data_IF_257584524758
#
_entry.id   IF_257584524758
#
_cell.length_a   1.000
_cell.length_b   1.000
_cell.length_c   1.000
_cell.angle_alpha   90.00
_cell.angle_beta   90.00
_cell.angle_gamma   90.00
#
_symmetry.space_group_name_H-M   'P 1'
#
loop_
_entity.id
_entity.type
_entity.pdbx_description
1 polymer ?
#
# COMPACT_ATOMS: atom_id res chain seq x y z
N UNK A 1 -8.56 -1.21 -5.96
CA UNK A 1 -7.93 -2.49 -6.56
C UNK A 1 -7.99 -4.00 -5.81
N UNK A 2 -9.13 -4.62 -5.24
CA UNK A 2 -8.25 -5.60 -4.70
C UNK A 2 -7.90 -6.61 -5.41
N UNK A 3 -7.28 -7.25 -4.43
CA UNK A 3 -5.84 -7.80 -5.25
C UNK A 3 -6.76 -9.40 -5.10
N UNK A 4 -6.72 -9.71 -6.66
CA UNK A 4 -7.06 -11.11 -7.42
C UNK A 4 -6.60 -12.09 -6.87
N UNK A 5 -7.05 -12.74 -5.88
CA UNK A 5 -6.47 -13.94 -4.95
C UNK A 5 -6.27 -15.01 -6.35
N UNK A 6 -4.55 -15.45 -6.65
CA UNK A 6 -4.24 -16.36 -7.42
C UNK A 6 -5.03 -17.59 -7.34
N UNK A 7 -4.86 -17.81 -8.01
CA UNK A 7 -5.84 -19.73 -8.18
C UNK A 7 -4.80 -20.59 -9.18
N UNK A 8 -4.43 -21.71 -7.59
CA UNK A 8 -3.50 -22.57 -8.07
C UNK A 8 -3.82 -24.00 -7.96
N UNK A 9 -2.89 -24.83 -8.68
CA UNK A 9 -3.39 -26.39 -9.00
C UNK A 9 -3.54 -26.51 -7.58
N UNK A 10 -2.99 -26.33 -6.52
CA UNK A 10 -2.99 -27.09 -5.01
C UNK A 10 -4.24 -26.47 -4.32
N UNK A 11 -4.58 -25.60 -4.28
CA UNK A 11 -5.80 -25.01 -3.88
C UNK A 11 -7.17 -25.27 -4.79
N UNK A 12 -7.18 -25.54 -5.79
CA UNK A 12 -8.55 -26.42 -6.95
C UNK A 12 -8.53 -27.63 -6.26
N UNK A 13 -7.59 -28.35 -6.24
CA UNK A 13 -7.94 -29.97 -5.90
C UNK A 13 -7.81 -30.05 -3.71
N UNK A 14 -7.71 -29.09 -3.26
CA UNK A 14 -7.69 -29.07 -1.94
C UNK A 14 -9.44 -28.62 -1.71
N UNK A 15 -9.89 -27.40 -1.89
CA UNK A 15 -11.34 -27.05 -2.10
C UNK A 15 -12.40 -28.21 -2.37
N UNK A 16 -11.99 -28.38 -3.73
CA UNK A 16 -13.20 -29.83 -4.11
C UNK A 16 -13.14 -30.74 -3.41
N UNK A 17 -12.10 -31.04 -2.63
CA UNK A 17 -12.02 -32.49 -1.68
C UNK A 17 -13.12 -31.86 -0.69
N UNK A 18 -13.23 -30.41 -0.30
CA UNK A 18 -14.09 -29.67 0.73
C UNK A 18 -15.55 -29.44 0.06
N UNK A 19 -16.05 -30.01 -1.11
CA UNK A 19 -17.55 -29.76 -1.74
C UNK A 19 -17.40 -28.75 -2.22
N UNK A 20 -16.63 -27.72 -2.56
CA UNK A 20 -16.49 -26.50 -3.23
C UNK A 20 -17.48 -26.37 -4.74
N UNK A 21 -18.19 -26.02 -4.59
CA UNK A 21 -19.12 -25.64 -6.01
C UNK A 21 -18.48 -24.70 -6.66
N UNK A 22 -18.93 -24.12 -8.09
CA UNK A 22 -18.62 -23.52 -9.05
C UNK A 22 -19.09 -22.18 -8.68
N UNK A 23 -20.30 -21.74 -7.85
CA UNK A 23 -20.46 -20.57 -7.24
C UNK A 23 -19.61 -19.86 -6.47
N UNK A 24 -18.89 -20.74 -5.21
CA UNK A 24 -17.79 -20.62 -4.34
C UNK A 24 -16.58 -20.11 -4.63
N UNK A 25 -15.96 -20.89 -6.06
CA UNK A 25 -14.92 -20.65 -6.50
C UNK A 25 -14.60 -19.21 -7.09
N UNK A 26 -16.15 -19.08 -7.85
CA UNK A 26 -16.16 -17.77 -8.57
C UNK A 26 -16.37 -16.36 -7.43
N UNK A 27 -16.96 -16.52 -6.48
CA UNK A 27 -17.08 -15.74 -5.79
C UNK A 27 -15.88 -15.38 -4.52
N UNK A 28 -14.87 -16.45 -4.15
CA UNK A 28 -13.66 -16.23 -3.38
C UNK A 28 -13.04 -16.10 -4.04
N UNK A 29 -12.51 -16.23 -5.46
CA UNK A 29 -11.75 -15.06 -6.30
C UNK A 29 -11.89 -14.46 -7.17
N UNK A 30 -13.67 -13.81 -6.97
CA UNK A 30 -13.99 -12.75 -8.10
C UNK A 30 -13.60 -13.37 -9.37
N UNK A 31 -13.82 -13.77 -10.01
CA UNK A 31 -13.63 -14.37 -11.26
C UNK A 31 -15.21 -14.73 -12.05
N UNK A 32 -15.27 -14.57 -13.05
CA UNK A 32 -16.66 -14.80 -13.50
C UNK A 32 -16.51 -16.46 -14.13
N UNK A 33 -17.45 -17.31 -14.45
CA UNK A 33 -17.17 -18.69 -14.28
C UNK A 33 -16.27 -19.32 -15.82
N UNK A 34 -16.27 -18.06 -17.12
CA UNK A 34 -15.28 -18.24 -17.84
C UNK A 34 -13.84 -18.19 -17.92
N UNK A 35 -13.66 -17.27 -17.12
CA UNK A 35 -12.34 -16.67 -16.63
C UNK A 35 -12.09 -17.77 -15.92
N UNK A 36 -12.34 -18.91 -14.77
CA UNK A 36 -12.34 -19.49 -13.96
C UNK A 36 -12.17 -20.56 -14.69
N UNK A 37 -12.95 -21.22 -15.89
CA UNK A 37 -12.52 -22.40 -16.99
C UNK A 37 -11.57 -22.41 -17.54
N UNK A 38 -11.10 -20.96 -18.22
CA UNK A 38 -9.86 -20.79 -18.80
C UNK A 38 -8.59 -20.96 -17.41
N UNK A 39 -8.89 -20.66 -16.62
CA UNK A 39 -7.57 -20.48 -15.37
C UNK A 39 -7.59 -21.85 -15.28
N UNK A 40 -8.35 -22.83 -15.55
CA UNK A 40 -8.28 -24.76 -14.81
C UNK A 40 -7.92 -24.98 -15.68
N UNK A 41 -8.25 -25.13 -17.19
CA UNK A 41 -7.86 -25.09 -18.43
C UNK A 41 -5.98 -24.93 -18.54
N UNK A 42 -5.87 -23.63 -18.48
CA UNK A 42 -4.35 -23.31 -17.87
C UNK A 42 -3.89 -24.35 -17.22
N UNK A 43 -3.94 -24.60 -16.06
CA UNK A 43 -3.61 -25.38 -14.86
C UNK A 43 -3.69 -26.67 -15.07
N UNK A 44 -4.38 -26.82 -15.96
CA UNK A 44 -4.74 -28.58 -15.64
C UNK A 44 -4.94 -29.38 -17.24
N UNK A 45 -4.19 -29.15 -17.86
CA UNK A 45 -3.83 -29.19 -19.60
C UNK A 45 -4.59 -30.28 -20.15
N UNK A 46 -4.86 -31.37 -19.41
CA UNK A 46 -5.29 -32.82 -19.47
C UNK A 46 -5.99 -33.52 -18.49
N UNK A 47 -6.73 -32.57 -17.31
CA UNK A 47 -7.39 -32.59 -16.23
C UNK A 47 -8.41 -32.13 -15.80
N UNK A 48 -8.80 -31.08 -16.83
CA UNK A 48 -9.82 -29.70 -16.81
C UNK A 48 -11.42 -30.41 -16.73
N UNK A 49 -11.15 -31.66 -17.80
CA UNK A 49 -13.26 -32.39 -17.35
C UNK A 49 -13.04 -33.09 -16.68
N UNK A 50 -11.88 -33.52 -15.49
CA UNK A 50 -12.11 -33.77 -14.03
C UNK A 50 -12.35 -33.23 -13.09
N UNK A 51 -11.96 -32.10 -13.56
CA UNK A 51 -12.77 -30.99 -12.22
C UNK A 51 -13.51 -30.64 -12.88
N UNK A 52 -14.12 -30.25 -13.81
CA UNK A 52 -15.77 -30.25 -13.88
C UNK A 52 -16.40 -31.08 -13.86
N UNK A 53 -16.47 -32.57 -13.75
CA UNK A 53 -16.79 -33.16 -13.21
C UNK A 53 -17.15 -33.21 -11.53
N UNK A 54 -16.29 -32.92 -10.90
CA UNK A 54 -16.11 -33.01 -9.22
C UNK A 54 -16.86 -31.85 -9.10
N UNK A 55 -16.86 -30.64 -9.79
CA UNK A 55 -17.94 -29.55 -9.59
C UNK A 55 -19.27 -29.85 -10.06
N UNK A 56 -19.86 -30.60 -10.63
CA UNK A 56 -21.18 -30.83 -11.29
C UNK A 56 -21.28 -31.92 -10.12
N UNK A 57 -20.40 -32.85 -9.68
CA UNK A 57 -20.78 -33.69 -8.65
C UNK A 57 -20.97 -33.10 -7.26
N UNK A 58 -20.43 -32.15 -7.16
CA UNK A 58 -20.24 -31.30 -5.80
C UNK A 58 -21.40 -30.03 -6.05
N UNK A 59 -22.19 -29.38 -6.99
CA UNK A 59 -23.39 -28.99 -7.26
C UNK A 59 -24.62 -30.22 -7.14
N UNK A 60 -24.52 -31.37 -7.49
CA UNK A 60 -25.49 -32.52 -7.00
C UNK A 60 -26.01 -32.50 -5.55
N UNK A 61 -24.81 -32.30 -4.83
CA UNK A 61 -24.59 -32.25 -3.32
C UNK A 61 -25.59 -31.67 -3.00
N UNK A 62 -25.65 -29.82 -3.44
CA UNK A 62 -26.19 -28.72 -2.94
C UNK A 62 -27.71 -29.12 -3.56
N UNK A 63 -27.87 -29.95 -4.62
CA UNK A 63 -29.22 -29.89 -5.00
C UNK A 63 -29.69 -31.38 -4.57
N UNK A 64 -30.17 -30.87 -3.57
CA UNK A 64 -30.55 -33.03 -3.04
C UNK A 64 -31.77 -33.01 -4.32
N UNK A 65 -31.55 -33.57 -5.45
CA UNK A 65 -32.49 -33.75 -6.47
C UNK A 65 -32.61 -35.91 -5.98
N UNK A 66 -33.08 -36.43 -5.36
CA UNK A 66 -33.48 -37.80 -5.19
C UNK A 66 -33.16 -38.61 -6.56
N UNK A 67 -31.71 -39.09 -6.82
CA UNK A 67 -31.90 -40.41 -8.58
C UNK A 67 -32.60 -41.35 -7.28
N UNK A 68 -34.05 -41.40 -7.61
CA UNK A 68 -34.77 -42.67 -7.52
C UNK A 68 -33.94 -43.69 -7.99
N UNK A 69 -33.38 -44.71 -7.65
CA UNK A 69 -33.54 -45.92 -8.13
C UNK A 69 -34.92 -46.28 -7.99
N UNK A 70 -35.69 -46.85 -8.85
CA UNK A 70 -36.79 -47.41 -9.44
C UNK A 70 -37.36 -48.51 -8.47
N UNK A 71 -37.80 -48.89 -7.91
CA UNK A 71 -38.52 -50.39 -7.43
C UNK A 71 -39.16 -51.01 -8.88
N UNK A 72 -38.53 -52.05 -9.52
CA UNK A 72 -40.02 -52.94 -10.37
C UNK A 72 -41.17 -53.57 -9.85
N UNK A 73 -42.06 -52.87 -10.37
CA UNK A 73 -43.11 -53.36 -9.96
C UNK A 73 -43.44 -55.01 -10.24
N UNK A 74 -44.04 -55.76 -9.04
CA UNK A 74 -44.90 -56.99 -9.63
C UNK A 74 -46.21 -57.01 -8.36
N UNK A 75 -47.27 -56.85 -8.90
CA UNK A 75 -48.09 -57.86 -8.18
C UNK A 75 -48.31 -58.56 -6.95
N UNK A 76 -49.78 -58.42 -7.07
CA UNK A 76 -50.83 -59.63 -6.51
C UNK A 76 -50.29 -60.27 -4.89
N UNK A 77 -51.65 -59.82 -4.56
CA UNK A 77 -53.22 -59.60 -4.14
C UNK A 77 -53.15 -59.72 -2.41
N UNK A 78 -54.67 -58.85 -2.60
CA UNK A 78 -55.00 -58.56 -1.04
C UNK A 78 -56.35 -60.73 -0.99
N UNK A 79 -55.86 -61.16 0.08
CA UNK A 79 -56.82 -61.80 0.58
C UNK A 79 -56.57 -62.53 1.98
N UNK A 80 -57.89 -61.70 2.92
CA UNK A 80 -58.42 -62.68 3.95
C UNK A 80 -58.57 -63.75 4.08
N UNK A 81 -58.27 -64.70 4.85
CA UNK A 81 -59.55 -65.59 5.51
C UNK A 81 -59.88 -65.50 6.89
N UNK A 82 -60.28 -64.95 7.52
CA UNK A 82 -61.77 -65.87 7.94
C UNK A 82 -61.73 -67.51 8.63
N UNK A 83 -62.21 -67.20 9.81
CA UNK A 83 -62.87 -68.55 10.90
C UNK A 83 -62.74 -69.47 10.25
N UNK A 84 -61.89 -70.56 10.52
CA UNK A 84 -62.98 -71.95 10.93
C UNK A 84 -62.83 -72.75 12.08
N UNK A 85 -64.12 -72.44 12.73
CA UNK A 85 -63.88 -73.16 14.22
C UNK A 85 -63.84 -75.10 13.80
N UNK A 86 -63.54 -75.29 14.64
CA UNK A 86 -62.88 -77.30 15.03
C UNK A 86 -62.52 -77.50 16.30
N UNK A 87 -63.26 -77.64 17.20
CA UNK A 87 -63.29 -78.44 18.47
C UNK A 87 -62.47 -79.52 18.36
N UNK A 88 -61.68 -79.88 19.11
CA UNK A 88 -60.70 -81.60 20.00
C UNK A 88 -60.59 -81.52 20.75
N UNK A 89 -60.62 -81.38 21.80
CA UNK A 89 -60.23 -81.70 23.33
C UNK A 89 -59.63 -83.55 23.08
N UNK A 90 -58.23 -83.12 23.35
CA UNK A 90 -57.71 -84.35 24.12
C UNK A 90 -56.40 -84.07 25.25
N UNK A 91 -56.96 -83.92 26.32
CA UNK A 91 -55.61 -83.68 27.38
C UNK A 91 -54.57 -84.67 27.10
N UNK A 92 -53.20 -84.34 26.83
CA UNK A 92 -52.37 -84.43 27.60
C UNK A 92 -51.60 -83.72 28.36
N UNK A 93 -51.96 -84.61 29.99
CA UNK A 93 -51.25 -83.72 30.94
C UNK A 93 -49.87 -83.80 31.08
N UNK A 94 -49.14 -83.83 29.89
CA UNK A 94 -47.46 -83.11 30.06
C UNK A 94 -47.05 -82.34 31.39
N UNK A 95 -47.05 -83.25 32.34
CA UNK A 95 -46.24 -83.15 33.74
C UNK A 95 -44.84 -82.20 33.73
N UNK A 96 -44.49 -81.54 33.54
CA UNK A 96 -43.76 -79.85 33.29
C UNK A 96 -42.84 -80.77 34.69
N UNK A 97 -41.95 -81.65 34.12
CA UNK A 97 -41.04 -82.09 35.95
C UNK A 97 -40.43 -80.44 36.29
N UNK A 98 -40.22 -80.73 37.33
CA UNK A 98 -39.84 -79.73 38.70
C UNK A 98 -38.54 -78.77 38.24
N UNK A 99 -37.80 -79.83 37.57
CA UNK A 99 -36.10 -79.31 37.10
C UNK A 99 -36.88 -78.76 35.98
N UNK A 100 -37.34 -78.53 35.00
CA UNK A 100 -37.74 -77.90 33.52
C UNK A 100 -38.36 -76.48 34.14
N UNK A 101 -38.97 -76.52 35.06
CA UNK A 101 -39.47 -75.14 35.80
C UNK A 101 -39.14 -74.28 36.40
N UNK A 102 -37.87 -74.89 36.94
CA UNK A 102 -36.69 -74.60 37.63
C UNK A 102 -35.82 -73.94 37.01
N UNK A 103 -35.17 -74.23 35.42
CA UNK A 103 -34.77 -73.84 34.56
C UNK A 103 -35.44 -72.63 34.01
N UNK A 104 -36.41 -72.81 33.62
CA UNK A 104 -36.98 -71.16 33.09
C UNK A 104 -37.34 -69.99 33.79
N UNK A 105 -37.19 -70.75 35.42
CA UNK A 105 -37.30 -69.93 36.56
C UNK A 105 -36.06 -69.06 36.13
N UNK A 106 -34.88 -69.89 36.37
CA UNK A 106 -33.58 -69.11 36.19
C UNK A 106 -32.94 -68.52 34.71
N UNK A 107 -33.27 -68.97 33.59
CA UNK A 107 -33.48 -68.00 32.51
C UNK A 107 -34.49 -66.85 32.47
N UNK A 108 -35.52 -66.57 32.69
CA UNK A 108 -36.38 -65.29 33.34
C UNK A 108 -36.20 -64.71 34.22
N UNK A 109 -35.33 -64.77 35.26
CA UNK A 109 -34.69 -64.06 36.12
C UNK A 109 -33.14 -63.14 35.60
N UNK A 110 -32.34 -64.14 34.36
CA UNK A 110 -31.44 -63.44 33.89
C UNK A 110 -31.86 -62.41 32.61
N UNK A 111 -32.84 -62.85 31.90
CA UNK A 111 -33.60 -62.10 30.83
C UNK A 111 -34.31 -60.65 31.43
N UNK A 112 -34.75 -61.03 32.79
CA UNK A 112 -35.23 -59.67 33.67
C UNK A 112 -33.81 -58.58 33.83
N UNK A 113 -32.93 -59.21 34.98
CA UNK A 113 -31.65 -58.73 34.79
C UNK A 113 -31.12 -58.12 33.69
N UNK A 114 -30.95 -58.90 32.32
CA UNK A 114 -30.34 -58.18 31.43
C UNK A 114 -31.49 -57.01 30.74
N UNK A 115 -32.83 -57.28 30.45
CA UNK A 115 -33.86 -56.09 30.68
C UNK A 115 -33.57 -54.96 31.53
N UNK A 116 -33.51 -55.04 32.18
CA UNK A 116 -33.08 -53.95 33.51
C UNK A 116 -31.82 -53.13 33.75
N UNK A 117 -30.64 -53.74 33.12
CA UNK A 117 -29.37 -53.06 32.40
C UNK A 117 -29.43 -52.49 30.96
N UNK A 118 -30.23 -52.81 30.40
CA UNK A 118 -30.50 -52.58 28.80
C UNK A 118 -31.30 -51.03 29.33
N UNK A 119 -32.18 -50.95 29.84
CA UNK A 119 -33.26 -49.88 30.37
C UNK A 119 -32.37 -48.64 30.97
N UNK A 120 -31.41 -49.81 31.77
CA UNK A 120 -30.58 -48.35 32.86
C UNK A 120 -29.60 -48.04 31.52
N UNK A 121 -29.39 -48.29 30.37
CA UNK A 121 -28.01 -48.07 29.08
C UNK A 121 -29.03 -47.13 28.60
N UNK A 122 -30.03 -47.22 28.05
CA UNK A 122 -31.09 -46.60 27.30
C UNK A 122 -31.29 -45.11 28.39
N UNK A 123 -31.42 -44.90 29.20
CA UNK A 123 -32.00 -44.06 30.34
C UNK A 123 -30.35 -43.33 29.92
N UNK A 124 -29.46 -43.41 30.36
CA UNK A 124 -28.19 -43.14 30.80
C UNK A 124 -27.66 -42.05 28.69
N UNK A 125 -28.01 -43.03 27.77
CA UNK A 125 -27.92 -42.32 26.80
C UNK A 125 -28.88 -41.03 26.13
N UNK A 126 -30.55 -41.38 26.39
CA UNK A 126 -31.31 -40.64 26.40
C UNK A 126 -30.63 -38.81 26.82
N UNK A 127 -30.17 -39.09 28.35
CA UNK A 127 -29.57 -38.27 29.24
C UNK A 127 -28.67 -37.11 28.26
N UNK A 128 -27.52 -38.24 27.94
CA UNK A 128 -26.21 -37.77 27.24
C UNK A 128 -26.89 -37.25 25.83
N UNK A 129 -27.73 -37.95 24.97
CA UNK A 129 -28.55 -37.15 23.75
C UNK A 129 -28.67 -35.76 24.03
N UNK A 130 -30.02 -34.99 25.32
CA UNK A 130 -30.64 -34.15 25.36
C UNK A 130 -29.38 -33.47 25.93
N UNK A 131 -28.53 -33.54 26.78
CA UNK A 131 -26.88 -32.64 26.48
C UNK A 131 -26.13 -32.12 26.00
N UNK A 132 -26.29 -32.88 24.72
CA UNK A 132 -25.51 -32.36 23.07
C UNK A 132 -26.42 -32.11 22.24
N UNK A 133 -28.01 -32.27 22.30
CA UNK A 133 -28.82 -31.48 21.43
C UNK A 133 -29.04 -30.24 22.31
N UNK A 134 -29.05 -30.12 23.51
CA UNK A 134 -29.01 -28.50 24.31
C UNK A 134 -27.18 -27.66 23.86
N UNK A 135 -26.61 -28.31 23.79
CA UNK A 135 -25.06 -27.69 23.84
C UNK A 135 -25.34 -27.61 22.00
N UNK A 136 -25.35 -28.35 21.13
CA UNK A 136 -25.35 -28.00 19.59
C UNK A 136 -26.36 -26.74 19.72
N UNK A 137 -27.39 -26.92 19.81
CA UNK A 137 -28.45 -25.68 19.93
C UNK A 137 -27.72 -24.23 20.71
N UNK A 138 -27.40 -24.24 21.85
CA UNK A 138 -26.28 -23.35 22.12
C UNK A 138 -25.11 -22.85 21.43
N UNK A 139 -24.30 -23.81 20.83
CA UNK A 139 -23.26 -23.31 19.86
C UNK A 139 -24.37 -22.50 18.03
N UNK A 140 -25.27 -23.26 17.85
CA UNK A 140 -25.46 -22.54 16.95
C UNK A 140 -26.50 -21.04 16.90
N UNK A 141 -27.25 -20.77 17.79
CA UNK A 141 -27.84 -20.00 17.86
C UNK A 141 -27.37 -19.23 18.69
N UNK A 142 -26.23 -19.36 19.26
CA UNK A 142 -25.68 -18.04 20.07
C UNK A 142 -24.24 -17.89 19.94
N UNK A 143 -23.35 -18.72 19.96
CA UNK A 143 -22.04 -18.30 19.81
C UNK A 143 -21.79 -17.86 18.48
N UNK A 144 -22.15 -18.95 17.43
CA UNK A 144 -21.69 -18.69 16.33
C UNK A 144 -22.51 -17.58 15.62
N UNK A 145 -23.56 -17.04 16.35
CA UNK A 145 -24.06 -15.88 15.76
C UNK A 145 -23.50 -14.54 16.16
N UNK A 146 -23.05 -14.47 17.43
CA UNK A 146 -22.14 -13.49 18.07
C UNK A 146 -20.89 -13.43 17.30
N UNK A 147 -20.09 -14.72 17.28
CA UNK A 147 -19.09 -14.40 16.10
C UNK A 147 -19.00 -13.68 14.94
N UNK A 148 -19.85 -14.44 14.30
CA UNK A 148 -20.08 -13.87 12.91
C UNK A 148 -20.56 -12.29 13.08
N UNK A 149 -21.33 -11.60 13.79
CA UNK A 149 -21.74 -9.81 14.26
C UNK A 149 -19.92 -9.66 14.35
N UNK A 150 -19.05 -10.31 15.32
CA UNK A 150 -17.98 -9.64 15.29
C UNK A 150 -16.93 -9.64 14.00
N UNK A 151 -17.09 -10.51 13.56
CA UNK A 151 -16.48 -10.37 12.11
C UNK A 151 -16.73 -9.45 11.42
N UNK A 152 -18.19 -9.67 10.81
CA UNK A 152 -19.05 -8.10 10.37
C UNK A 152 -18.16 -7.05 10.56
N UNK A 153 -18.41 -6.76 12.29
CA UNK A 153 -17.57 -5.33 12.27
C UNK A 153 -16.17 -5.56 12.15
N UNK A 154 -15.41 -6.19 12.21
CA UNK A 154 -13.81 -6.23 12.08
C UNK A 154 -14.13 -5.83 11.01
N UNK A 155 -14.62 -6.39 9.88
CA UNK A 155 -14.49 -6.36 8.35
C UNK A 155 -14.88 -4.55 7.82
N UNK A 156 -15.96 -4.38 8.38
CA UNK A 156 -16.63 -3.36 8.10
C UNK A 156 -15.77 -2.12 8.89
N UNK A 157 -14.72 -2.27 9.93
CA UNK A 157 -13.52 -1.43 10.32
C UNK A 157 -12.14 -1.63 9.14
N UNK A 158 -12.18 -2.55 9.00
CA UNK A 158 -10.73 -3.04 7.80
C UNK A 158 -11.33 -2.06 6.47
N UNK A 159 -12.38 -1.96 6.25
CA UNK A 159 -12.80 -1.27 5.16
C UNK A 159 -12.77 -0.15 4.92
N UNK A 160 -13.75 0.41 6.10
CA UNK A 160 -13.16 1.72 6.09
C UNK A 160 -11.58 2.65 6.77
N UNK A 161 -10.69 1.59 7.29
CA UNK A 161 -9.20 1.87 7.24
C UNK A 161 -8.43 1.66 6.43
N UNK A 162 -9.08 1.07 5.09
CA UNK A 162 -8.63 0.60 3.83
C UNK A 162 -8.65 2.11 2.80
N UNK A 163 -10.34 2.27 3.09
CA UNK A 163 -10.54 3.82 2.31
C UNK A 163 -9.81 5.52 2.79
N UNK A 164 -9.71 4.95 4.34
CA UNK A 164 -9.18 6.16 4.99
C UNK A 164 -7.29 6.23 4.24
N UNK A 165 -7.17 4.71 4.04
CA UNK A 165 -5.27 4.87 3.44
C UNK A 165 -5.42 5.48 2.16
N UNK A 166 -6.24 4.89 1.60
CA UNK A 166 -6.54 5.71 0.34
C UNK A 166 -6.44 6.86 -0.12
N UNK A 167 -7.11 7.28 0.83
CA UNK A 167 -7.26 8.96 1.15
C UNK A 167 -6.10 9.79 1.29
N UNK A 168 -5.34 9.15 2.49
CA UNK A 168 -4.18 9.89 2.94
C UNK A 168 -3.07 9.83 1.78
N UNK A 169 -3.04 8.56 1.38
CA UNK A 169 -2.03 8.43 0.18
C UNK A 169 -2.48 9.15 -1.06
N UNK A 170 -3.46 9.13 -1.32
CA UNK A 170 -4.11 10.42 -2.80
C UNK A 170 -3.55 11.64 -1.82
N UNK A 171 -3.72 12.44 -0.59
CA UNK A 171 -3.52 13.38 -0.67
C UNK A 171 -2.00 13.86 -0.51
N UNK A 172 -1.20 12.81 -0.06
CA UNK A 172 0.25 12.90 0.38
C UNK A 172 0.65 12.87 -1.11
N UNK A 173 0.48 12.40 -2.03
CA UNK A 173 1.00 12.48 -3.62
C UNK A 173 0.78 13.90 -3.99
N UNK A 174 -0.64 14.31 -3.62
CA UNK A 174 -0.70 16.10 -4.15
C UNK A 174 -0.05 16.86 -3.56
N UNK A 175 0.07 16.64 -2.39
CA UNK A 175 1.29 17.66 -1.38
C UNK A 175 2.69 17.73 -2.49
N UNK A 176 2.64 15.48 -2.75
CA UNK A 176 4.43 15.52 -2.76
C UNK A 176 4.54 16.40 -4.64
N UNK A 177 3.66 16.96 -5.19
CA UNK A 177 3.34 17.59 -6.38
C UNK A 177 3.30 19.05 -5.92
N UNK A 178 2.67 19.52 -4.87
CA UNK A 178 2.87 20.74 -4.91
C UNK A 178 3.96 21.16 -4.29
N UNK A 179 4.88 20.33 -3.55
CA UNK A 179 5.85 21.03 -3.14
C UNK A 179 7.20 20.92 -3.91
N UNK A 180 6.94 19.80 -5.18
CA UNK A 180 8.20 19.90 -6.29
C UNK A 180 7.81 21.39 -7.25
N UNK A 181 6.90 21.81 -7.81
CA UNK A 181 6.14 22.84 -8.18
C UNK A 181 6.51 24.40 -7.66
N UNK A 182 6.69 24.36 -6.10
CA UNK A 182 7.12 25.39 -5.28
C UNK A 182 8.70 25.32 -5.36
N UNK A 183 9.27 24.19 -5.43
CA UNK A 183 10.74 24.07 -5.83
C UNK A 183 11.32 24.56 -7.06
N UNK A 184 10.53 24.12 -7.94
CA UNK A 184 11.11 24.83 -9.04
C UNK A 184 11.05 25.92 -9.55
N UNK A 185 9.39 26.83 -9.34
CA UNK A 185 9.48 27.85 -9.28
C UNK A 185 10.46 29.32 -8.45
N UNK A 186 10.24 28.67 -6.77
CA UNK A 186 11.90 29.28 -6.39
C UNK A 186 13.22 29.21 -6.90
N UNK A 187 13.60 27.89 -7.49
CA UNK A 187 14.48 28.18 -8.01
C UNK A 187 15.16 28.31 -9.27
N UNK A 188 14.40 28.82 -9.93
CA UNK A 188 13.70 29.79 -10.94
C UNK A 188 14.12 31.23 -10.69
N UNK A 189 13.21 31.90 -9.76
CA UNK A 189 13.26 32.98 -9.21
C UNK A 189 14.68 33.05 -8.56
N UNK A 190 15.25 32.45 -7.79
CA UNK A 190 16.49 32.71 -7.45
C UNK A 190 17.78 32.80 -8.47
N UNK A 191 17.59 31.86 -9.93
CA UNK A 191 18.35 32.42 -10.71
C UNK A 191 18.15 33.64 -11.10
N UNK A 192 16.95 34.36 -11.52
CA UNK A 192 16.18 35.57 -11.90
C UNK A 192 17.17 36.26 -11.21
N UNK A 193 17.16 36.16 -9.68
CA UNK A 193 17.33 37.77 -9.06
C UNK A 193 18.63 37.28 -9.06
N UNK A 194 19.70 36.54 -8.93
CA UNK A 194 20.66 36.30 -9.31
C UNK A 194 21.33 37.10 -10.13
N UNK A 195 20.41 36.65 -11.66
CA UNK A 195 20.72 37.68 -13.08
C UNK A 195 20.77 39.43 -12.69
N UNK A 196 19.78 39.58 -12.44
CA UNK A 196 19.39 40.92 -11.80
C UNK A 196 20.10 41.74 -10.97
N UNK A 197 20.78 41.08 -10.18
CA UNK A 197 21.50 41.58 -9.21
C UNK A 197 23.06 41.73 -9.47
N UNK A 198 23.84 41.00 -10.88
CA UNK A 198 24.36 40.78 -11.41
C UNK A 198 24.52 41.74 -12.45
N UNK A 199 23.40 42.14 -13.09
CA UNK A 199 22.67 43.17 -14.26
C UNK A 199 23.02 44.67 -13.42
N UNK A 200 22.30 44.79 -12.11
CA UNK A 200 22.60 45.98 -11.77
C UNK A 200 23.76 46.22 -10.86
N UNK A 201 24.59 45.07 -10.72
CA UNK A 201 26.00 45.75 -10.32
C UNK A 201 26.86 46.01 -11.69
N UNK A 202 26.80 45.60 -12.53
CA UNK A 202 26.89 46.00 -13.94
C UNK A 202 26.97 47.53 -14.40
N UNK A 203 25.53 47.61 -14.02
CA UNK A 203 25.13 49.30 -14.30
C UNK A 203 25.55 49.79 -13.33
N UNK A 204 25.36 49.38 -12.21
CA UNK A 204 26.24 50.40 -10.70
C UNK A 204 28.05 51.23 -10.93
N UNK A 205 28.45 49.80 -11.82
CA UNK A 205 30.13 49.72 -12.10
C UNK A 205 30.01 50.77 -12.65
N UNK A 206 31.09 51.79 -12.05
CA UNK A 206 31.37 53.01 -13.10
C UNK A 206 33.11 52.70 -13.59
N UNK A 207 32.88 52.58 -14.99
CA UNK A 207 34.77 52.58 -15.54
C UNK A 207 35.19 53.57 -15.74
N UNK A 208 36.32 53.56 -15.53
CA UNK A 208 36.88 54.58 -15.47
C UNK A 208 38.38 54.26 -16.58
N UNK A 209 38.83 54.93 -17.40
CA UNK A 209 39.38 54.35 -18.59
C UNK A 209 40.50 55.77 -18.68
N UNK A 210 41.73 55.58 -18.51
CA UNK A 210 42.41 56.54 -18.08
C UNK A 210 43.75 56.29 -19.55
N UNK A 211 44.19 57.52 -20.09
CA UNK A 211 44.37 56.98 -21.59
C UNK A 211 46.23 57.48 -20.96
N UNK A 212 46.93 57.07 -22.00
CA UNK A 212 48.63 57.87 -22.22
C UNK A 212 48.86 58.96 -22.28
N UNK A 213 47.96 60.29 -22.17
CA UNK A 213 47.90 61.37 -22.00
C UNK A 213 47.41 61.82 -20.63
N UNK A 214 46.98 61.23 -19.32
CA UNK A 214 46.10 61.27 -18.57
C UNK A 214 44.98 62.42 -18.23
N UNK A 215 44.48 61.95 -19.76
CA UNK A 215 43.22 62.38 -19.84
C UNK A 215 42.29 60.76 -19.23
N UNK A 216 41.25 61.44 -18.43
CA UNK A 216 40.33 60.13 -17.98
C UNK A 216 38.91 60.47 -18.75
N UNK A 217 38.45 59.56 -19.16
CA UNK A 217 36.83 58.74 -19.17
C UNK A 217 36.75 58.03 -18.67
N UNK A 218 35.10 58.53 -18.15
CA UNK A 218 34.29 58.18 -17.08
C UNK A 218 32.79 57.79 -17.71
N UNK A 219 32.95 56.12 -18.06
CA UNK A 219 31.70 55.40 -18.52
C UNK A 219 31.16 55.41 -17.58
N UNK A 220 29.96 55.68 -17.14
CA UNK A 220 28.76 55.31 -16.17
C UNK A 220 27.47 55.97 -16.56
N UNK A 221 26.53 55.39 -15.86
CA UNK A 221 24.86 55.61 -15.44
C UNK A 221 24.74 57.03 -15.15
N UNK A 222 25.71 57.19 -14.67
CA UNK A 222 25.84 58.48 -13.12
C UNK A 222 26.82 59.62 -13.88
N UNK A 223 26.40 61.07 -13.67
CA UNK A 223 26.66 61.81 -14.12
C UNK A 223 28.10 62.27 -12.98
N UNK A 224 29.57 61.82 -12.81
CA UNK A 224 30.69 62.22 -12.22
C UNK A 224 31.66 62.79 -12.55
N UNK A 225 32.19 63.81 -11.87
CA UNK A 225 32.59 65.30 -12.31
C UNK A 225 34.21 64.75 -11.92
N UNK A 226 35.12 64.86 -12.95
CA UNK A 226 36.67 64.71 -12.78
C UNK A 226 37.08 66.22 -12.27
N UNK A 227 38.28 66.06 -10.93
CA UNK A 227 38.81 67.25 -10.11
C UNK A 227 39.34 67.78 -11.03
N UNK A 228 39.46 69.17 -10.83
CA UNK A 228 40.66 69.88 -11.48
C UNK A 228 42.01 69.61 -11.08
N UNK A 229 42.82 69.80 -12.02
CA UNK A 229 44.32 69.59 -11.36
C UNK A 229 44.71 70.56 -9.68
N UNK A 230 43.91 71.42 -9.66
CA UNK A 230 44.18 72.51 -8.55
C UNK A 230 43.78 71.88 -7.27
N UNK A 231 42.62 70.69 -7.28
CA UNK A 231 42.29 69.79 -6.24
C UNK A 231 42.51 68.61 -5.65
N UNK A 232 44.15 68.29 -6.70
CA UNK A 232 44.80 67.05 -6.57
C UNK A 232 45.88 67.10 -5.89
N UNK A 233 46.16 66.32 -5.07
CA UNK A 233 48.05 66.40 -4.13
C UNK A 233 48.81 65.63 -4.82
N UNK A 234 49.13 66.00 -6.46
CA UNK A 234 49.65 64.83 -6.94
C UNK A 234 51.51 65.24 -6.51
N UNK A 235 52.20 66.40 -6.29
CA UNK A 235 53.35 66.40 -5.81
C UNK A 235 53.97 65.59 -4.50
N UNK A 236 52.88 65.28 -3.47
CA UNK A 236 53.11 64.31 -2.60
C UNK A 236 53.07 62.69 -3.34
N UNK A 237 52.95 62.49 -4.04
CA UNK A 237 52.66 61.23 -4.79
C UNK A 237 54.32 61.12 -5.94
N UNK A 238 54.76 62.03 -5.98
CA UNK A 238 56.17 61.89 -7.07
C UNK A 238 56.92 62.08 -5.81
N UNK A 239 56.69 62.95 -4.94
CA UNK A 239 57.70 63.00 -3.50
C UNK A 239 57.98 61.57 -2.41
N UNK A 240 57.06 61.16 -2.69
CA UNK A 240 56.94 59.46 -2.02
C UNK A 240 57.38 58.27 -2.69
N UNK A 241 57.00 58.02 -3.86
CA UNK A 241 57.34 57.15 -4.82
C UNK A 241 58.14 57.44 -6.19
N UNK A 242 58.90 58.07 -5.51
CA UNK A 242 60.26 58.92 -6.92
C UNK A 242 60.41 57.49 -8.17
N UNK A 243 60.45 56.18 -7.57
CA UNK A 243 60.86 55.19 -8.58
C UNK A 243 59.68 54.86 -9.73
N UNK A 244 58.53 54.90 -9.19
CA UNK A 244 57.31 54.50 -10.04
C UNK A 244 56.82 55.77 -10.39
N UNK A 245 57.58 56.78 -10.64
CA UNK A 245 57.25 58.62 -10.98
C UNK A 245 57.94 58.19 -12.01
N UNK A 246 59.60 57.98 -11.88
CA UNK A 246 60.69 58.25 -12.82
C UNK A 246 60.12 58.49 -14.07
N UNK A 247 59.68 57.42 -14.86
CA UNK A 247 58.76 57.10 -16.25
C UNK A 247 58.17 57.07 -16.75
N UNK A 248 57.37 58.03 -15.85
CA UNK A 248 55.80 58.65 -16.32
C UNK A 248 55.60 60.29 -16.28
N UNK A 249 54.72 60.63 -17.37
CA UNK A 249 54.56 61.93 -17.33
C UNK A 249 53.71 63.09 -16.18
N UNK A 250 54.10 63.90 -15.90
CA UNK A 250 53.29 64.86 -14.81
C UNK A 250 52.07 64.69 -15.66
N UNK A 251 51.29 64.36 -16.80
CA UNK A 251 50.11 64.36 -16.91
C UNK A 251 49.22 62.98 -16.75
N UNK A 252 50.02 61.95 -16.62
CA UNK A 252 49.94 60.51 -16.34
C UNK A 252 49.56 60.41 -14.92
N UNK A 253 51.03 61.27 -13.85
CA UNK A 253 51.06 61.18 -12.47
C UNK A 253 49.65 61.84 -12.09
N UNK A 254 49.06 63.35 -12.52
CA UNK A 254 48.07 63.56 -12.13
C UNK A 254 46.68 62.79 -12.48
N UNK A 255 46.95 62.56 -13.83
CA UNK A 255 45.43 61.39 -14.21
C UNK A 255 45.52 60.52 -13.02
N UNK A 256 46.25 59.61 -12.32
CA UNK A 256 46.49 58.34 -11.09
C UNK A 256 46.07 59.50 -10.07
N UNK A 257 46.04 60.49 -10.05
CA UNK A 257 45.63 61.02 -8.51
C UNK A 257 44.41 61.75 -8.68
N UNK A 258 44.13 61.60 -9.71
CA UNK A 258 42.78 62.44 -9.72
C UNK A 258 41.71 61.25 -9.77
N UNK A 259 41.73 59.77 -10.29
CA UNK A 259 41.30 58.80 -10.15
C UNK A 259 41.09 58.12 -9.10
N UNK A 260 42.26 58.23 -7.97
CA UNK A 260 42.61 57.87 -6.41
C UNK A 260 40.88 58.71 -5.80
N UNK A 261 41.32 59.65 -6.02
CA UNK A 261 39.95 60.49 -5.42
C UNK A 261 38.80 60.17 -5.95
N UNK A 262 38.32 59.91 -7.00
CA UNK A 262 37.18 59.60 -7.65
C UNK A 262 36.63 58.04 -7.31
N UNK A 263 37.80 57.03 -7.10
CA UNK A 263 37.53 55.77 -6.88
C UNK A 263 37.23 55.92 -4.97
N UNK A 264 37.61 56.92 -4.36
CA UNK A 264 37.46 56.96 -2.52
C UNK A 264 36.14 57.23 -2.73
N UNK A 265 35.49 58.22 -3.51
CA UNK A 265 34.16 58.34 -3.37
C UNK A 265 32.66 56.84 -4.10
N UNK A 266 33.33 56.55 -4.57
CA UNK A 266 32.88 55.51 -4.87
C UNK A 266 32.60 54.18 -4.25
N UNK A 267 31.32 53.19 -4.84
CA UNK A 267 31.18 52.18 -4.21
C UNK A 267 31.55 50.59 -4.97
N UNK A 268 31.51 50.69 -6.07
CA UNK A 268 31.50 49.89 -7.29
C UNK A 268 32.10 50.64 -8.18
N UNK A 269 33.71 50.47 -8.57
CA UNK A 269 33.86 50.62 -10.19
C UNK A 269 34.95 49.97 -10.40
N UNK A 270 35.29 50.10 -11.70
CA UNK A 270 36.48 49.19 -12.48
C UNK A 270 37.52 50.97 -12.98
N UNK A 271 38.63 50.27 -13.01
CA UNK A 271 39.79 51.26 -13.67
C UNK A 271 40.61 50.44 -14.34
N UNK A 272 41.11 51.05 -15.82
CA UNK A 272 42.03 50.67 -16.84
C UNK A 272 42.87 51.85 -16.93
N UNK A 273 43.93 51.48 -16.99
CA UNK A 273 45.57 52.65 -17.40
C UNK A 273 45.85 51.93 -18.44
N UNK A 274 46.00 52.81 -20.03
CA UNK A 274 46.84 52.35 -20.80
C UNK A 274 48.20 51.85 -20.81
N UNK A 275 48.59 53.32 -19.67
CA UNK A 275 50.34 52.68 -19.42
C UNK A 275 50.24 51.76 -18.10
N UNK A 276 50.83 50.64 -18.16
CA UNK A 276 51.07 49.25 -17.19
C UNK A 276 51.81 50.06 -15.69
N UNK A 277 52.62 51.01 -15.95
CA UNK A 277 53.56 51.52 -14.87
C UNK A 277 52.52 52.47 -14.09
N UNK A 278 51.55 53.37 -14.88
CA UNK A 278 50.71 54.09 -14.14
C UNK A 278 49.87 53.34 -13.61
N UNK A 279 49.37 52.08 -13.86
CA UNK A 279 48.35 51.58 -13.28
C UNK A 279 48.71 50.65 -11.79
N UNK A 280 50.45 50.00 -12.24
CA UNK A 280 51.55 49.92 -11.12
C UNK A 280 51.33 50.74 -9.93
N UNK A 281 51.36 51.93 -10.18
CA UNK A 281 51.67 53.16 -9.27
C UNK A 281 50.35 53.78 -8.32
N UNK A 282 48.61 53.04 -9.01
CA UNK A 282 47.63 53.35 -8.98
C UNK A 282 46.80 52.16 -7.65
N UNK A 283 47.51 51.15 -8.40
CA UNK A 283 47.37 50.03 -7.36
C UNK A 283 48.10 49.78 -6.16
N UNK A 284 49.38 50.31 -5.86
CA UNK A 284 50.15 50.39 -5.05
C UNK A 284 49.47 51.28 -3.91
N UNK A 285 49.07 52.59 -4.71
CA UNK A 285 48.53 53.75 -3.49
C UNK A 285 47.14 53.37 -3.44
N UNK A 286 46.62 52.76 -3.72
CA UNK A 286 45.17 51.90 -3.27
C UNK A 286 45.31 51.10 -1.97
N UNK A 287 46.24 50.39 -1.97
CA UNK A 287 46.78 49.29 -1.65
C UNK A 287 47.34 49.88 -0.13
N UNK A 288 48.17 50.91 -0.32
CA UNK A 288 48.19 51.83 1.39
C UNK A 288 47.36 52.76 1.84
N UNK A 289 46.20 53.09 1.26
CA UNK A 289 44.87 53.63 1.62
C UNK A 289 43.90 53.07 2.16
N UNK A 290 44.11 51.58 2.12
CA UNK A 290 43.26 51.01 2.72
C UNK A 290 43.64 50.55 3.93
#
# INVERSE_FOLDING_TARGET
>A
MEGRRIITTKAINTQLKYHWTLEKFCTHYNVSEEEFFNTVATLFPKGADEVRRKLQKNENFKHGKKQSDAPKENKVVSDIPEKSDGTSDENEEKKETAEEVSKEKELLFQEEARAAAKREQIISLEIQHEKLISRKREIQTVELLEHKKILEKYRKAISEAQERVIDLTNELERIIGQISEVNTSLSDNREELKSLEDEIKALKTVNILVYNSGEIEIVSNSEIKVPADSDIEWISIVTNNPEYCKSLTMGQIQGVAKVLKIVGELNLWQVEFDNKQAQDLFEKLLNESK
#
